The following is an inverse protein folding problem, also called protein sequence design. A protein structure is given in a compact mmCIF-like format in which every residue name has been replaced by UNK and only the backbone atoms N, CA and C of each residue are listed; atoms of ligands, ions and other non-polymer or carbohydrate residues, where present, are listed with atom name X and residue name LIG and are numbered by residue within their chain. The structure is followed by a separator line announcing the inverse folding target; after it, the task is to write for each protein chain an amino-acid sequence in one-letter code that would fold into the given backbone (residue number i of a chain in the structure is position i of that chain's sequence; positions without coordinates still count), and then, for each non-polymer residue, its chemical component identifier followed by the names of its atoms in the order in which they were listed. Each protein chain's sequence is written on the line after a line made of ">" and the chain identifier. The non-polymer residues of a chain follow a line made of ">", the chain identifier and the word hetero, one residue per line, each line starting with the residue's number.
data_IF_414048844160
#
_entry.id   IF_414048844160
#
_cell.length_a   1.000
_cell.length_b   1.000
_cell.length_c   1.000
_cell.angle_alpha   90.00
_cell.angle_beta   90.00
_cell.angle_gamma   90.00
#
_symmetry.space_group_name_H-M   'P 1'
#
loop_
_entity.id
_entity.type
_entity.pdbx_description
1 polymer ?
#
# COMPACT_ATOMS: atom_id res chain seq x y z
N UNK A 1 12.20 31.30 13.20
CA UNK A 1 12.83 30.03 12.30
C UNK A 1 11.12 29.35 12.02
N UNK A 2 11.02 29.23 11.13
CA UNK A 2 10.25 28.63 10.40
C UNK A 2 10.49 27.14 10.56
N UNK A 3 9.49 26.64 10.89
CA UNK A 3 9.38 24.98 11.12
C UNK A 3 9.00 24.17 9.60
N UNK A 4 10.01 24.40 8.71
CA UNK A 4 9.63 23.88 7.75
C UNK A 4 9.32 22.49 7.66
N UNK A 5 8.29 21.82 6.45
CA UNK A 5 8.21 20.66 6.26
C UNK A 5 9.14 19.93 5.25
N UNK A 6 10.15 18.95 5.86
CA UNK A 6 10.79 18.37 5.07
C UNK A 6 10.47 17.08 4.63
N UNK A 7 10.85 17.05 3.40
CA UNK A 7 10.00 15.35 2.67
C UNK A 7 10.84 14.73 1.86
N UNK A 8 10.92 13.15 2.25
CA UNK A 8 11.81 12.44 0.98
C UNK A 8 10.84 11.90 0.18
N UNK A 9 11.04 12.49 -0.82
CA UNK A 9 9.77 11.89 -2.46
C UNK A 9 10.35 10.57 -2.60
N UNK A 10 11.52 10.52 -2.53
CA UNK A 10 11.96 8.64 -3.22
C UNK A 10 11.58 7.89 -1.81
N UNK A 11 11.82 8.33 -0.61
CA UNK A 11 11.12 7.69 0.47
C UNK A 11 9.72 6.72 0.16
N UNK A 12 9.20 8.23 -0.13
CA UNK A 12 7.40 8.14 -0.20
C UNK A 12 7.24 7.12 -0.97
N UNK A 13 7.97 7.72 -2.51
CA UNK A 13 7.36 6.46 -3.51
C UNK A 13 8.07 5.04 -3.54
N UNK A 14 9.44 5.06 -3.04
CA UNK A 14 9.69 3.49 -2.18
C UNK A 14 8.80 3.23 -1.58
N UNK A 15 8.41 3.65 -0.13
CA UNK A 15 7.46 3.20 0.68
C UNK A 15 6.21 2.98 -0.21
N UNK A 16 5.30 3.46 -0.75
CA UNK A 16 4.07 3.06 -1.57
C UNK A 16 4.40 1.97 -2.41
N UNK A 17 5.89 1.89 -3.16
CA UNK A 17 6.16 0.47 -4.07
C UNK A 17 6.12 -0.70 -3.15
N UNK A 18 6.46 -0.51 -1.86
CA UNK A 18 6.81 -1.52 -1.23
C UNK A 18 5.44 -2.15 -0.30
N UNK A 19 4.32 -0.56 -0.10
CA UNK A 19 2.96 -1.58 0.56
C UNK A 19 2.31 -2.22 -0.65
N UNK A 20 2.70 -1.87 -1.81
CA UNK A 20 2.08 -2.53 -3.26
C UNK A 20 2.75 -3.65 -3.10
N UNK A 21 3.98 -3.99 -3.16
CA UNK A 21 4.34 -5.53 -3.53
C UNK A 21 3.61 -6.46 -1.92
N UNK A 22 4.03 -5.82 -1.01
CA UNK A 22 3.08 -6.75 0.42
C UNK A 22 1.93 -6.67 0.21
N UNK A 23 0.74 -6.03 -0.58
CA UNK A 23 0.02 -6.48 -1.10
C UNK A 23 -0.89 -7.47 -1.82
N UNK A 24 0.41 -7.30 -2.42
CA UNK A 24 -0.01 -8.23 -4.31
C UNK A 24 0.68 -9.74 -3.39
N UNK A 25 2.16 -10.21 -2.75
CA UNK A 25 1.80 -11.36 -2.11
C UNK A 25 0.69 -11.90 -0.95
N UNK A 26 0.49 -10.47 -0.28
CA UNK A 26 -1.08 -11.49 0.30
C UNK A 26 -2.27 -11.54 -0.31
N UNK A 27 -2.85 -10.79 -1.26
CA UNK A 27 -3.89 -11.02 -1.94
C UNK A 27 -3.52 -12.68 -3.22
N UNK A 28 -2.00 -12.80 -3.57
CA UNK A 28 -2.17 -14.14 -4.40
C UNK A 28 -1.83 -15.42 -3.37
N UNK A 29 -1.71 -15.52 -1.90
CA UNK A 29 -1.89 -16.17 -1.09
C UNK A 29 -3.23 -17.00 -0.96
N UNK A 30 -4.16 -16.66 -1.77
CA UNK A 30 -5.73 -17.19 -1.80
C UNK A 30 -5.18 -18.85 -2.29
N UNK A 31 -6.28 -19.76 -1.44
CA UNK A 31 -6.04 -21.42 -1.46
C UNK A 31 -5.34 -22.02 -0.82
N UNK A 32 -4.31 -21.74 -0.07
CA UNK A 32 -4.17 -22.79 1.06
C UNK A 32 -5.10 -23.18 2.47
N UNK A 33 -5.77 -22.16 2.74
CA UNK A 33 -6.55 -22.05 4.03
C UNK A 33 -7.83 -23.31 3.88
N UNK A 34 -8.45 -23.56 2.54
CA UNK A 34 -9.56 -24.19 3.23
C UNK A 34 -8.95 -26.12 2.56
N UNK A 35 -7.91 -26.09 1.80
CA UNK A 35 -7.14 -27.39 1.25
C UNK A 35 -6.54 -27.90 2.43
N UNK A 36 -6.68 -26.92 3.92
CA UNK A 36 -6.02 -27.93 4.75
C UNK A 36 -6.82 -28.54 5.93
N UNK A 37 -8.43 -27.91 5.58
CA UNK A 37 -9.13 -28.30 6.35
C UNK A 37 -9.94 -30.10 5.62
N UNK A 38 -9.77 -30.12 4.38
CA UNK A 38 -9.96 -31.13 3.57
C UNK A 38 -9.10 -32.32 4.32
N UNK A 39 -8.30 -31.93 4.65
CA UNK A 39 -6.71 -33.05 5.02
C UNK A 39 -6.94 -33.34 6.56
N UNK A 40 -7.52 -33.33 7.22
CA UNK A 40 -7.73 -33.52 8.49
C UNK A 40 -8.15 -34.78 8.64
N UNK A 41 -8.81 -35.20 8.00
CA UNK A 41 -9.51 -36.97 8.52
C UNK A 41 -9.76 -37.19 9.31
N UNK A 42 -9.93 -35.98 10.40
CA UNK A 42 -11.10 -36.23 11.79
C UNK A 42 -12.13 -34.80 11.50
N UNK A 43 -13.39 -34.98 11.65
CA UNK A 43 -14.27 -34.01 11.76
C UNK A 43 -13.97 -32.75 12.33
N UNK A 44 -14.03 -33.13 14.05
CA UNK A 44 -13.56 -31.79 14.61
C UNK A 44 -12.32 -31.15 14.71
N UNK A 45 -11.61 -31.51 13.82
CA UNK A 45 -9.95 -31.24 13.82
C UNK A 45 -10.69 -30.12 12.34
N UNK A 46 -11.15 -30.68 11.14
CA UNK A 46 -11.56 -30.07 10.02
C UNK A 46 -11.92 -28.94 10.40
N UNK A 47 -13.44 -28.63 11.19
CA UNK A 47 -13.95 -28.05 11.36
C UNK A 47 -12.78 -27.06 12.26
N UNK A 48 -12.04 -27.07 13.39
CA UNK A 48 -11.22 -26.18 13.95
C UNK A 48 -10.23 -25.58 12.70
N UNK A 49 -9.83 -25.95 11.76
CA UNK A 49 -8.90 -25.72 10.87
C UNK A 49 -9.81 -24.64 9.76
N UNK A 50 -10.91 -25.13 9.68
CA UNK A 50 -12.02 -24.32 8.67
C UNK A 50 -12.36 -23.40 9.68
N UNK A 51 -12.45 -23.21 11.00
CA UNK A 51 -12.41 -22.05 11.43
C UNK A 51 -11.63 -21.10 11.48
N UNK A 52 -10.36 -21.29 11.19
CA UNK A 52 -8.83 -21.03 11.35
C UNK A 52 -8.48 -20.07 10.08
N UNK A 53 -9.10 -21.65 9.01
CA UNK A 53 -8.38 -20.97 7.28
C UNK A 53 -9.60 -19.95 7.13
N UNK A 54 -10.97 -20.03 7.35
CA UNK A 54 -12.02 -18.58 7.08
C UNK A 54 -11.75 -17.28 8.07
N UNK A 55 -11.11 -17.41 9.30
CA UNK A 55 -10.70 -16.38 10.10
C UNK A 55 -9.30 -15.91 9.58
N UNK A 56 -8.41 -16.50 9.12
CA UNK A 56 -7.09 -16.05 8.42
C UNK A 56 -7.47 -15.33 7.17
N UNK A 57 -8.75 -16.07 6.36
CA UNK A 57 -8.78 -15.35 4.76
C UNK A 57 -9.82 -13.81 5.14
N UNK A 58 -10.58 -13.43 6.02
CA UNK A 58 -11.02 -12.48 6.53
C UNK A 58 -9.85 -11.23 6.67
N UNK A 59 -9.05 -11.64 8.04
CA UNK A 59 -7.69 -10.81 7.95
C UNK A 59 -7.07 -10.70 7.07
N UNK A 60 -6.28 -11.34 6.56
CA UNK A 60 -5.44 -11.34 4.93
C UNK A 60 -6.56 -10.48 3.94
N UNK A 61 -7.48 -10.27 3.70
CA UNK A 61 -8.33 -9.33 3.31
C UNK A 61 -8.44 -7.92 3.64
N UNK A 62 -8.54 -7.92 5.00
CA UNK A 62 -8.43 -6.43 5.37
C UNK A 62 -7.01 -6.18 5.32
N UNK A 63 -5.80 -6.79 5.60
CA UNK A 63 -4.44 -6.25 5.35
C UNK A 63 -4.47 -6.23 3.75
N UNK A 64 -5.06 -6.92 2.95
CA UNK A 64 -4.80 -6.33 1.51
C UNK A 64 -5.67 -4.74 1.01
N UNK A 65 -7.19 -4.55 1.73
CA UNK A 65 -7.14 -3.68 1.51
C UNK A 65 -6.37 -2.72 2.18
N UNK A 66 -5.72 -2.67 3.49
CA UNK A 66 -5.43 -1.38 4.27
C UNK A 66 -3.89 -1.14 3.70
N UNK A 67 -2.91 -2.09 3.19
CA UNK A 67 -2.14 -1.37 2.59
C UNK A 67 -2.52 -1.15 0.84
N UNK A 68 -3.04 -1.24 0.64
CA UNK A 68 -4.06 -0.53 -1.00
C UNK A 68 -4.39 1.09 -0.60
N UNK A 69 -5.50 1.14 0.76
CA UNK A 69 -5.03 2.41 1.46
C UNK A 69 -4.01 3.37 1.53
N UNK A 70 -3.00 2.44 1.96
CA UNK A 70 -1.58 3.34 2.45
C UNK A 70 -1.01 3.57 1.09
N UNK A 71 -0.87 2.39 0.31
CA UNK A 71 0.01 3.00 -0.69
C UNK A 71 -0.69 4.22 -1.76
N UNK A 72 -1.88 4.12 -1.77
CA UNK A 72 -2.70 5.12 -2.69
C UNK A 72 -2.56 6.83 -1.87
N UNK A 73 -2.30 6.66 -0.21
CA UNK A 73 -2.12 7.93 0.17
C UNK A 73 -1.15 8.18 -0.10
N UNK A 74 0.52 7.15 -0.20
CA UNK A 74 1.70 8.00 -0.19
C UNK A 74 1.80 8.01 -1.49
N UNK A 75 1.33 7.46 -2.98
CA UNK A 75 1.23 8.05 -3.96
C UNK A 75 0.00 9.47 -4.08
N UNK A 76 -0.57 9.70 -3.54
CA UNK A 76 -1.47 10.79 -3.81
C UNK A 76 -0.63 12.01 -2.96
N UNK A 77 -0.17 11.77 -1.63
CA UNK A 77 1.23 12.57 -1.10
C UNK A 77 2.11 13.43 -2.04
N UNK A 78 2.71 12.07 -2.85
CA UNK A 78 3.88 12.14 -3.61
C UNK A 78 3.69 12.84 -4.90
N UNK A 79 2.88 12.98 -5.39
CA UNK A 79 2.23 13.65 -6.65
C UNK A 79 1.69 15.02 -6.21
N UNK A 80 0.90 15.08 -5.04
CA UNK A 80 0.34 16.88 -4.92
C UNK A 80 1.68 17.47 -4.88
N UNK A 81 3.12 17.04 -3.73
CA UNK A 81 4.51 17.60 -3.89
C UNK A 81 4.99 17.81 -5.12
N UNK A 82 5.03 16.97 -6.03
CA UNK A 82 5.49 17.46 -7.41
C UNK A 82 5.41 18.01 -8.08
N UNK A 83 3.49 18.48 -8.11
CA UNK A 83 2.67 19.58 -8.85
C UNK A 83 2.97 20.48 -7.94
N UNK A 84 2.93 20.91 -7.10
CA UNK A 84 3.30 21.55 -5.96
C UNK A 84 5.12 22.50 -6.46
N UNK A 85 5.80 21.45 -6.57
CA UNK A 85 7.43 21.63 -7.32
C UNK A 85 7.41 22.34 -8.64
N UNK A 86 6.75 21.59 -9.70
CA UNK A 86 6.62 22.04 -10.73
C UNK A 86 6.12 23.43 -11.15
N UNK A 87 4.69 24.02 -10.09
CA UNK A 87 3.63 24.81 -10.24
C UNK A 87 5.28 26.40 -9.63
N UNK A 88 6.03 25.69 -8.61
CA UNK A 88 6.96 26.71 -8.14
C UNK A 88 8.06 27.29 -8.80
N UNK A 89 8.48 26.09 -9.48
CA UNK A 89 9.71 25.97 -10.32
C UNK A 89 9.06 26.88 -12.08
N UNK A 90 8.18 27.17 -12.08
CA UNK A 90 7.29 27.71 -13.15
C UNK A 90 7.01 28.78 -13.19
N UNK A 91 6.60 29.27 -11.91
CA UNK A 91 6.84 30.47 -11.55
C UNK A 91 7.95 31.61 -11.23
N UNK A 92 8.81 31.18 -11.37
CA UNK A 92 10.38 31.96 -11.20
C UNK A 92 10.85 31.82 -12.49
N UNK A 93 10.85 31.38 -13.60
CA UNK A 93 11.30 31.58 -14.97
C UNK A 93 11.27 33.27 -14.91
N UNK A 94 12.39 33.99 -15.30
CA UNK A 94 12.38 35.37 -15.55
C UNK A 94 11.75 35.69 -17.03
N UNK A 95 10.72 36.30 -17.06
CA UNK A 95 10.49 36.63 -18.53
C UNK A 95 11.41 37.30 -19.33
N UNK A 96 11.72 37.09 -20.69
CA UNK A 96 12.59 37.56 -22.05
C UNK A 96 12.62 39.10 -21.55
N UNK A 97 13.72 39.13 -21.45
CA UNK A 97 13.88 40.67 -20.58
C UNK A 97 14.06 41.31 -22.24
N UNK A 98 12.92 41.89 -22.93
CA UNK A 98 13.50 42.62 -24.48
C UNK A 98 14.38 43.60 -24.53
N UNK A 99 15.59 43.67 -25.38
CA UNK A 99 16.42 44.88 -25.43
C UNK A 99 15.98 45.28 -26.48
#
# INVERSE_FOLDING_TARGET
>A
MSDGVHLDLSLISAAASNATGVKTSFAESADSSGRAADACGHVGLAEAVQDFADTWDDRRAGYVENLGRLAKSLTDIHTSFRELDQKLSGSTEPAPMQA
#
